data_IF_373332235666
#
_entry.id   IF_373332235666
#
_cell.length_a   1.000
_cell.length_b   1.000
_cell.length_c   1.000
_cell.angle_alpha   90.00
_cell.angle_beta   90.00
_cell.angle_gamma   90.00
#
_symmetry.space_group_name_H-M   'P 1'
#
loop_
_entity.id
_entity.type
_entity.pdbx_description
1 polymer ?
#
# COMPACT_ATOMS: atom_id res chain seq x y z
N UNK A 1 -4.73 50.89 -26.06
CA UNK A 1 -3.79 49.98 -26.43
C UNK A 1 -3.50 49.23 -25.46
N UNK A 2 -3.47 47.84 -26.01
CA UNK A 2 -3.43 46.48 -25.09
C UNK A 2 -2.11 45.72 -25.15
N UNK A 3 -1.70 45.33 -24.44
CA UNK A 3 -0.60 43.99 -24.29
C UNK A 3 -0.48 43.06 -23.31
N UNK A 4 -0.80 42.28 -23.48
CA UNK A 4 -0.90 41.06 -23.56
C UNK A 4 -0.30 40.17 -22.17
N UNK A 5 -1.32 39.23 -21.62
CA UNK A 5 -1.73 38.72 -21.26
C UNK A 5 -0.84 37.41 -21.36
N UNK A 6 0.26 36.75 -20.63
CA UNK A 6 0.41 35.30 -21.00
C UNK A 6 -0.12 34.05 -20.31
N UNK A 7 -0.86 33.67 -20.97
CA UNK A 7 -1.82 32.48 -21.08
C UNK A 7 -1.21 31.59 -21.64
N UNK A 8 -0.49 29.82 -20.50
CA UNK A 8 0.34 29.21 -20.74
C UNK A 8 -0.49 28.15 -21.08
N UNK A 9 -0.45 27.38 -21.81
CA UNK A 9 -1.50 26.70 -22.76
C UNK A 9 -1.59 25.59 -21.95
N UNK A 10 -2.19 24.87 -21.46
CA UNK A 10 -2.63 23.42 -21.17
C UNK A 10 -2.63 22.85 -21.93
N UNK A 11 -2.11 21.35 -22.15
CA UNK A 11 -1.23 20.54 -22.66
C UNK A 11 -2.83 19.59 -22.87
N UNK A 12 -3.47 19.18 -23.96
CA UNK A 12 -4.91 18.55 -24.07
C UNK A 12 -4.26 17.02 -23.60
N UNK A 13 -5.42 16.79 -23.04
CA UNK A 13 -5.47 15.50 -22.56
C UNK A 13 -6.67 14.71 -23.26
N UNK A 14 -6.75 14.17 -24.75
CA UNK A 14 -8.32 13.58 -25.21
C UNK A 14 -8.46 12.73 -24.17
N UNK A 15 -9.83 12.47 -23.62
CA UNK A 15 -10.83 11.57 -23.36
C UNK A 15 -11.69 11.52 -22.80
N UNK A 16 -13.10 12.49 -22.48
CA UNK A 16 -14.05 12.24 -21.14
C UNK A 16 -14.88 11.10 -22.46
N UNK A 17 -14.83 10.21 -21.11
CA UNK A 17 -15.58 9.13 -21.11
C UNK A 17 -16.98 9.43 -20.84
N UNK A 18 -17.98 9.95 -21.46
CA UNK A 18 -19.44 10.26 -21.50
C UNK A 18 -20.04 8.85 -21.59
N UNK A 19 -20.83 8.25 -19.72
CA UNK A 19 -21.43 7.43 -19.38
C UNK A 19 -22.59 7.52 -20.01
N UNK A 20 -23.30 7.17 -21.20
CA UNK A 20 -24.90 7.04 -21.39
C UNK A 20 -24.95 5.59 -21.17
N UNK A 21 -26.35 5.39 -20.24
CA UNK A 21 -27.09 4.23 -19.94
C UNK A 21 -27.46 3.83 -21.35
N UNK A 22 -27.45 2.86 -21.93
CA UNK A 22 -28.17 1.43 -22.19
C UNK A 22 -27.85 0.42 -21.99
N UNK A 23 -28.61 -0.71 -21.84
CA UNK A 23 -28.08 -2.08 -21.59
C UNK A 23 -28.32 -2.51 -23.42
N UNK A 24 -27.27 -2.96 -23.85
CA UNK A 24 -27.10 -3.98 -24.86
C UNK A 24 -25.97 -4.51 -25.19
N UNK A 25 -25.17 -5.89 -25.20
CA UNK A 25 -23.78 -5.80 -25.76
C UNK A 25 -24.32 -6.38 -27.25
N UNK A 26 -23.13 -6.20 -28.09
CA UNK A 26 -22.76 -6.72 -29.18
C UNK A 26 -21.52 -6.64 -29.69
N UNK A 27 -21.02 -7.49 -30.31
CA UNK A 27 -19.43 -7.84 -29.90
C UNK A 27 -19.18 -6.83 -31.58
N UNK A 28 -17.43 -5.98 -31.15
CA UNK A 28 -17.22 -5.26 -31.63
C UNK A 28 -15.89 -5.98 -33.51
N UNK A 29 -17.08 -5.46 -34.56
CA UNK A 29 -16.87 -5.79 -36.04
C UNK A 29 -15.76 -4.62 -36.18
N UNK A 30 -14.82 -5.34 -36.69
CA UNK A 30 -13.23 -4.79 -36.89
C UNK A 30 -13.11 -3.27 -37.13
N UNK A 31 -11.94 -2.72 -36.67
CA UNK A 31 -11.62 -1.20 -37.28
C UNK A 31 -10.89 -1.55 -38.15
N UNK A 32 -11.22 -0.81 -39.34
CA UNK A 32 -10.10 -0.70 -41.07
C UNK A 32 -9.82 0.95 -40.60
N UNK A 33 -8.12 0.32 -40.43
CA UNK A 33 -7.58 2.22 -40.03
C UNK A 33 -6.03 1.72 -40.45
N UNK A 34 -5.48 2.66 -41.07
CA UNK A 34 -4.56 2.91 -42.31
C UNK A 34 -2.67 2.39 -42.00
N UNK A 35 -3.07 0.78 -42.01
CA UNK A 35 -1.61 0.38 -42.03
C UNK A 35 -1.39 -0.55 -42.78
N UNK A 36 -1.64 -0.28 -44.40
CA UNK A 36 -1.92 -1.56 -45.56
C UNK A 36 -0.04 -2.00 -46.24
N UNK A 37 0.96 -1.92 -45.39
CA UNK A 37 1.92 -1.91 -45.78
C UNK A 37 2.78 -2.60 -44.41
N UNK A 38 2.21 -3.94 -44.09
CA UNK A 38 2.73 -5.08 -43.87
C UNK A 38 2.82 -6.05 -44.39
N UNK A 39 3.88 -6.38 -45.40
CA UNK A 39 3.86 -7.12 -46.17
C UNK A 39 4.05 -8.97 -45.61
N UNK A 40 3.70 -9.56 -46.46
CA UNK A 40 3.56 -11.30 -45.64
C UNK A 40 5.29 -11.57 -45.35
N UNK A 41 5.13 -12.35 -44.51
CA UNK A 41 6.36 -12.71 -43.73
C UNK A 41 7.03 -14.08 -44.92
N UNK A 42 8.78 -13.26 -44.84
CA UNK A 42 9.40 -13.72 -45.47
C UNK A 42 10.28 -15.09 -44.93
N UNK A 43 10.55 -16.02 -45.82
CA UNK A 43 11.16 -17.11 -45.52
C UNK A 43 11.93 -16.77 -43.77
N UNK A 44 12.33 -17.89 -42.72
CA UNK A 44 13.13 -17.38 -42.19
C UNK A 44 14.86 -17.98 -42.70
N UNK A 45 15.61 -16.90 -41.97
CA UNK A 45 16.72 -17.41 -43.11
C UNK A 45 17.83 -18.21 -42.49
N UNK A 46 18.08 -18.97 -43.60
CA UNK A 46 19.16 -20.16 -43.23
C UNK A 46 20.17 -19.91 -41.67
N UNK A 47 20.25 -21.06 -41.15
CA UNK A 47 21.00 -21.02 -39.81
C UNK A 47 22.89 -20.70 -40.41
N UNK A 48 23.52 -20.36 -39.56
CA UNK A 48 24.94 -20.07 -39.72
C UNK A 48 25.40 -21.09 -38.72
N UNK A 49 26.32 -21.70 -39.61
CA UNK A 49 27.24 -23.52 -38.89
C UNK A 49 28.05 -23.29 -38.01
N UNK A 50 28.13 -22.30 -37.20
CA UNK A 50 29.28 -22.43 -36.19
C UNK A 50 29.12 -22.09 -34.71
N UNK A 51 27.32 -22.40 -34.38
CA UNK A 51 27.27 -22.37 -32.85
C UNK A 51 27.42 -23.79 -32.54
N UNK A 52 28.57 -24.38 -31.68
CA UNK A 52 28.10 -25.63 -31.01
C UNK A 52 27.32 -25.19 -29.72
N UNK A 53 25.95 -26.39 -29.92
CA UNK A 53 25.04 -26.66 -28.72
C UNK A 53 25.69 -27.39 -27.78
N UNK A 54 25.35 -26.44 -26.32
CA UNK A 54 25.93 -27.89 -25.32
C UNK A 54 25.35 -28.94 -25.27
N UNK A 55 26.08 -30.30 -24.88
CA UNK A 55 25.39 -31.32 -24.80
C UNK A 55 25.01 -32.05 -23.83
N UNK A 56 23.82 -32.14 -23.64
CA UNK A 56 22.80 -32.72 -22.60
C UNK A 56 23.56 -34.42 -22.29
N UNK A 57 23.75 -34.89 -21.29
CA UNK A 57 24.10 -35.95 -20.74
C UNK A 57 23.10 -36.83 -20.49
N UNK A 58 22.64 -37.96 -21.04
CA UNK A 58 21.33 -38.13 -20.92
C UNK A 58 21.55 -39.37 -19.90
N UNK A 59 22.22 -39.63 -18.76
CA UNK A 59 22.35 -40.32 -17.39
C UNK A 59 22.55 -39.33 -16.15
N UNK A 60 21.18 -38.79 -15.47
CA UNK A 60 20.83 -38.10 -14.07
C UNK A 60 20.32 -39.66 -13.69
N UNK A 61 20.78 -40.07 -12.85
CA UNK A 61 19.23 -41.24 -11.89
C UNK A 61 18.50 -39.74 -10.95
N UNK A 62 16.76 -40.08 -10.82
CA UNK A 62 16.47 -39.28 -10.15
C UNK A 62 16.64 -39.67 -8.61
N UNK A 63 16.35 -38.36 -8.21
CA UNK A 63 16.82 -38.07 -7.04
C UNK A 63 15.63 -38.65 -6.27
N UNK A 64 15.13 -39.49 -5.50
CA UNK A 64 14.02 -39.71 -4.20
C UNK A 64 14.44 -39.03 -3.53
N UNK A 65 13.28 -38.00 -3.10
CA UNK A 65 13.14 -37.62 -1.54
C UNK A 65 12.36 -38.84 -0.58
N UNK A 66 13.17 -38.45 0.24
CA UNK A 66 12.48 -39.52 1.61
C UNK A 66 10.58 -39.56 1.54
N UNK A 67 10.14 -41.20 1.77
CA UNK A 67 9.32 -41.39 1.50
C UNK A 67 8.68 -40.95 2.99
N UNK A 68 7.33 -40.39 3.18
CA UNK A 68 6.71 -40.51 4.44
C UNK A 68 6.26 -41.12 4.87
N UNK A 69 6.29 -41.63 6.31
CA UNK A 69 5.70 -43.39 7.46
C UNK A 69 4.17 -42.60 7.00
N UNK A 70 3.64 -43.71 7.01
CA UNK A 70 1.91 -43.39 7.10
C UNK A 70 1.31 -43.25 8.17
N UNK A 71 0.79 -42.31 7.64
CA UNK A 71 -0.31 -41.14 8.62
C UNK A 71 -1.38 -42.01 8.69
N UNK A 72 -1.90 -41.63 10.19
CA UNK A 72 -2.94 -42.53 11.05
C UNK A 72 -4.04 -42.09 10.06
N UNK A 73 -4.90 -43.27 10.04
CA UNK A 73 -6.48 -43.02 9.23
C UNK A 73 -7.33 -42.68 10.55
N UNK A 74 -7.34 -41.11 10.72
CA UNK A 74 -8.61 -40.40 11.22
C UNK A 74 -8.65 -39.38 11.12
N UNK A 75 -8.95 -39.17 9.20
CA UNK A 75 -9.81 -37.92 8.84
C UNK A 75 -10.98 -38.22 9.23
N UNK A 76 -11.61 -36.88 9.67
CA UNK A 76 -12.93 -36.70 9.68
C UNK A 76 -13.07 -36.30 7.92
N UNK A 77 -13.70 -36.85 6.97
CA UNK A 77 -14.52 -36.69 5.70
C UNK A 77 -14.96 -35.33 5.56
N UNK A 78 -14.23 -34.23 5.35
CA UNK A 78 -14.86 -32.51 4.91
C UNK A 78 -16.20 -32.95 4.36
N UNK A 79 -17.42 -32.46 4.39
CA UNK A 79 -18.19 -32.35 4.07
C UNK A 79 -18.47 -31.93 2.75
N UNK A 80 -19.59 -31.63 1.76
CA UNK A 80 -19.45 -30.65 0.54
C UNK A 80 -19.68 -29.38 1.14
N UNK A 81 -18.63 -28.68 0.68
CA UNK A 81 -18.68 -27.07 0.80
C UNK A 81 -19.68 -26.70 0.90
N UNK A 82 -20.23 -26.27 2.59
CA UNK A 82 -21.28 -25.45 2.37
C UNK A 82 -21.46 -23.69 1.75
N UNK A 83 -22.23 -23.62 1.18
CA UNK A 83 -21.97 -22.03 0.47
C UNK A 83 -21.84 -21.21 1.89
N UNK A 84 -20.25 -21.02 2.08
CA UNK A 84 -20.40 -19.42 2.72
C UNK A 84 -21.28 -18.41 2.57
N UNK A 85 -22.07 -18.42 4.36
CA UNK A 85 -23.00 -17.26 3.96
C UNK A 85 -22.40 -16.28 3.48
N UNK A 86 -23.26 -15.25 2.50
CA UNK A 86 -22.39 -14.13 2.19
C UNK A 86 -22.26 -13.33 3.65
N UNK A 87 -20.99 -12.92 3.26
CA UNK A 87 -20.56 -11.80 4.70
C UNK A 87 -20.41 -10.43 4.15
N UNK A 88 -21.34 -9.73 3.57
CA UNK A 88 -21.12 -8.27 3.44
C UNK A 88 -19.95 -7.95 3.90
N UNK A 89 -19.25 -6.91 2.85
CA UNK A 89 -18.20 -5.96 3.21
C UNK A 89 -18.88 -4.83 3.12
N UNK A 90 -18.87 -3.80 3.75
CA UNK A 90 -19.48 -2.59 4.16
C UNK A 90 -18.68 -1.46 4.32
N UNK A 91 -18.38 -0.36 3.11
CA UNK A 91 -17.20 0.48 3.67
C UNK A 91 -17.78 1.93 3.55
N UNK A 92 -18.00 3.11 4.46
CA UNK A 92 -18.45 3.94 4.53
C UNK A 92 -17.52 4.92 5.46
N UNK A 93 -17.75 6.67 5.04
CA UNK A 93 -17.24 7.75 5.59
C UNK A 93 -17.78 8.04 7.03
N UNK A 94 -16.78 8.36 7.57
CA UNK A 94 -17.56 9.57 8.95
C UNK A 94 -17.42 10.72 8.85
N UNK A 95 -18.69 11.00 8.69
CA UNK A 95 -18.82 13.01 8.79
C UNK A 95 -19.00 13.30 9.85
N UNK A 96 -18.64 14.65 9.22
CA UNK A 96 -18.85 16.04 10.63
C UNK A 96 -17.51 16.19 11.82
N UNK A 97 -16.73 15.47 11.74
CA UNK A 97 -15.19 15.67 12.41
C UNK A 97 -14.97 17.13 12.49
N UNK A 98 -15.04 18.39 11.53
CA UNK A 98 -14.82 19.25 11.45
C UNK A 98 -12.92 18.95 10.91
N UNK A 99 -12.55 20.59 11.21
CA UNK A 99 -11.30 20.70 11.14
C UNK A 99 -10.73 20.53 12.70
N UNK A 100 -9.06 19.51 12.22
CA UNK A 100 -8.28 19.07 13.93
C UNK A 100 -7.15 20.00 14.16
N UNK A 101 -6.73 20.59 15.17
CA UNK A 101 -5.91 21.34 15.73
C UNK A 101 -5.55 20.67 16.87
N UNK A 102 -4.07 21.27 16.54
CA UNK A 102 -2.97 20.37 17.73
C UNK A 102 -3.55 20.29 19.33
N UNK A 103 -4.03 19.22 19.93
CA UNK A 103 -3.95 19.09 21.14
C UNK A 103 -5.94 18.36 21.41
N UNK A 104 -6.41 18.52 20.09
CA UNK A 104 -7.69 17.79 19.92
C UNK A 104 -7.91 16.49 20.52
N UNK A 105 -8.51 16.36 21.44
CA UNK A 105 -9.14 15.04 21.45
C UNK A 105 -9.59 14.02 20.55
N UNK A 106 -8.68 13.55 19.41
CA UNK A 106 -9.39 13.16 18.89
C UNK A 106 -9.87 11.71 19.02
N UNK A 107 -9.93 11.05 20.02
CA UNK A 107 -11.00 9.80 20.13
C UNK A 107 -12.36 10.27 20.35
N UNK A 108 -12.46 11.11 21.36
CA UNK A 108 -14.01 11.89 22.02
C UNK A 108 -14.23 12.54 20.35
N UNK A 109 -13.78 13.61 19.62
CA UNK A 109 -14.36 13.71 18.31
C UNK A 109 -14.72 12.69 17.46
N UNK A 110 -14.17 11.46 17.34
CA UNK A 110 -14.52 10.24 16.57
C UNK A 110 -15.37 9.35 17.64
N UNK A 111 -15.75 9.37 18.28
CA UNK A 111 -16.40 8.43 19.19
C UNK A 111 -17.63 9.36 19.07
N UNK A 112 -17.68 10.37 19.48
CA UNK A 112 -19.16 11.56 18.88
C UNK A 112 -19.94 11.37 17.42
N UNK A 113 -18.68 11.41 16.29
CA UNK A 113 -18.90 11.42 14.95
C UNK A 113 -19.61 10.04 14.53
N UNK A 114 -18.98 9.06 15.62
CA UNK A 114 -19.67 7.81 15.34
C UNK A 114 -20.99 7.12 16.31
N UNK A 115 -21.26 8.20 17.02
CA UNK A 115 -22.28 7.97 17.72
C UNK A 115 -23.37 6.96 17.35
N UNK A 116 -23.98 5.89 17.94
CA UNK A 116 -24.76 5.00 17.47
C UNK A 116 -24.35 4.20 16.21
N UNK A 117 -23.29 4.64 15.53
CA UNK A 117 -22.98 4.38 14.14
C UNK A 117 -22.05 2.80 14.51
N UNK A 118 -21.45 2.47 15.00
CA UNK A 118 -20.69 1.48 15.21
C UNK A 118 -20.94 0.42 15.81
N UNK A 119 -20.19 -1.01 15.97
CA UNK A 119 -21.07 -2.01 15.70
C UNK A 119 -19.40 -3.33 16.47
N UNK A 120 -19.78 -4.55 17.40
CA UNK A 120 -18.95 -4.98 17.40
C UNK A 120 -18.14 -6.06 16.03
N UNK A 121 -16.49 -5.73 16.27
CA UNK A 121 -15.88 -6.26 15.26
C UNK A 121 -15.96 -5.10 14.05
N UNK A 122 -16.15 -3.84 13.79
CA UNK A 122 -15.85 -2.85 13.20
C UNK A 122 -14.52 -2.35 13.57
N UNK A 123 -13.79 -1.99 11.81
CA UNK A 123 -12.33 -1.51 11.83
C UNK A 123 -12.38 0.21 11.85
N UNK A 124 -11.44 1.01 12.41
CA UNK A 124 -12.24 2.31 12.09
C UNK A 124 -10.64 2.56 11.36
N UNK A 125 -10.93 3.10 9.75
CA UNK A 125 -9.32 3.47 9.16
C UNK A 125 -9.78 5.53 9.05
N UNK A 126 -8.33 5.68 9.62
CA UNK A 126 -8.27 7.07 10.10
C UNK A 126 -6.65 7.51 9.40
N UNK A 127 -7.58 9.12 8.72
CA UNK A 127 -5.98 9.08 8.06
C UNK A 127 -4.66 10.03 9.20
N UNK A 128 -3.59 9.33 8.92
CA UNK A 128 -2.67 10.23 9.41
C UNK A 128 -2.53 11.68 9.65
N UNK A 129 -2.85 12.54 8.62
CA UNK A 129 -3.46 13.73 8.48
C UNK A 129 -4.04 14.76 10.02
N UNK A 130 -5.09 13.52 10.39
CA UNK A 130 -5.79 14.09 11.47
C UNK A 130 -4.76 13.33 12.57
N UNK A 131 -4.07 12.72 12.37
CA UNK A 131 -3.27 12.04 13.88
C UNK A 131 -2.23 13.30 14.21
N UNK A 132 -1.60 13.48 12.77
CA UNK A 132 -0.31 14.11 12.63
C UNK A 132 -1.07 15.45 13.51
N UNK A 133 -1.63 16.22 12.98
CA UNK A 133 -2.84 17.58 13.60
C UNK A 133 -2.77 17.69 15.05
N UNK A 134 -3.34 16.37 15.50
CA UNK A 134 -3.75 16.16 16.50
C UNK A 134 -2.27 16.47 17.46
N UNK A 135 -1.44 15.55 17.11
CA UNK A 135 -0.12 15.31 17.78
C UNK A 135 0.93 16.41 18.09
N UNK A 136 0.24 17.48 17.04
CA UNK A 136 1.05 18.90 16.86
C UNK A 136 2.18 18.65 15.93
N UNK A 137 2.28 17.77 14.79
CA UNK A 137 3.31 17.48 14.31
C UNK A 137 2.91 18.14 12.96
N UNK A 138 2.56 19.34 13.45
CA UNK A 138 2.55 20.56 11.86
C UNK A 138 3.69 21.19 12.49
N UNK A 139 5.39 21.25 11.87
CA UNK A 139 5.97 22.14 11.86
C UNK A 139 5.94 23.48 11.29
N UNK A 140 7.20 24.63 11.70
CA UNK A 140 7.70 25.21 10.71
C UNK A 140 8.47 25.17 9.75
N UNK A 141 8.62 25.40 8.40
CA UNK A 141 9.55 24.76 7.53
C UNK A 141 9.71 25.99 6.52
N UNK A 142 11.04 26.47 6.52
CA UNK A 142 10.75 27.64 5.30
C UNK A 142 11.18 26.83 4.04
N UNK A 143 11.91 25.60 4.16
CA UNK A 143 12.52 24.69 2.75
C UNK A 143 11.91 23.26 3.40
N UNK A 144 11.01 22.93 2.49
CA UNK A 144 9.93 21.69 2.47
C UNK A 144 11.31 20.49 2.57
N UNK A 145 12.12 20.68 1.65
CA UNK A 145 13.35 19.38 0.97
C UNK A 145 13.87 19.40 2.24
N UNK A 146 14.53 20.51 2.98
CA UNK A 146 14.79 20.22 4.49
C UNK A 146 14.17 19.51 5.35
N UNK A 147 12.84 19.42 5.64
CA UNK A 147 11.83 19.07 6.48
C UNK A 147 11.85 16.97 5.81
N UNK A 148 12.04 17.26 4.87
CA UNK A 148 12.00 15.69 4.25
C UNK A 148 13.27 15.00 4.21
N UNK A 149 14.81 16.06 4.40
CA UNK A 149 15.97 15.43 4.70
C UNK A 149 16.32 14.92 6.12
N UNK A 150 14.92 16.14 6.98
CA UNK A 150 15.14 15.86 8.77
C UNK A 150 14.71 14.41 8.73
N UNK A 151 13.47 13.72 8.22
CA UNK A 151 12.87 12.86 7.96
C UNK A 151 13.63 11.92 7.71
N UNK A 152 14.48 11.88 6.82
CA UNK A 152 15.20 10.70 5.62
C UNK A 152 15.97 9.74 6.89
N UNK A 153 16.14 8.41 6.89
CA UNK A 153 16.76 8.01 7.29
C UNK A 153 17.86 7.44 6.30
N UNK A 154 17.48 7.01 4.72
CA UNK A 154 18.47 6.66 3.67
C UNK A 154 17.65 7.61 2.61
N UNK A 155 18.32 7.66 1.60
CA UNK A 155 17.81 7.47 0.44
C UNK A 155 17.35 6.01 -0.60
N UNK A 156 15.91 6.02 -1.03
CA UNK A 156 16.40 4.69 -1.81
C UNK A 156 16.51 4.81 -3.32
N UNK A 157 15.39 6.08 -3.68
CA UNK A 157 15.87 7.10 -4.98
C UNK A 157 15.64 8.02 -5.25
N UNK A 158 15.97 8.67 -6.41
CA UNK A 158 16.37 10.06 -6.56
C UNK A 158 16.08 10.48 -7.72
N UNK A 159 14.69 11.49 -8.51
CA UNK A 159 14.56 11.91 -9.54
C UNK A 159 14.54 13.23 -9.77
N UNK A 160 15.65 13.78 -10.39
CA UNK A 160 15.40 15.33 -10.94
C UNK A 160 14.21 15.66 -11.61
N UNK A 161 13.41 16.44 -11.84
CA UNK A 161 12.70 16.85 -12.78
C UNK A 161 12.53 18.43 -13.11
N UNK A 162 12.15 18.99 -14.11
CA UNK A 162 12.03 20.36 -14.06
C UNK A 162 10.90 20.95 -13.21
N UNK A 163 11.26 21.44 -12.20
CA UNK A 163 10.69 22.08 -11.13
C UNK A 163 10.89 21.16 -9.47
N UNK A 164 11.89 20.21 -9.55
CA UNK A 164 12.16 20.05 -8.30
C UNK A 164 12.82 18.62 -8.20
N UNK A 165 13.30 17.90 -7.24
CA UNK A 165 13.44 16.53 -7.11
C UNK A 165 12.29 15.48 -6.46
N UNK A 166 12.13 14.40 -7.23
CA UNK A 166 11.15 13.65 -6.48
C UNK A 166 11.90 12.33 -5.54
N UNK A 167 12.05 12.34 -4.17
CA UNK A 167 12.81 11.08 -3.15
C UNK A 167 11.57 10.01 -2.71
N UNK A 168 12.17 8.99 -3.27
CA UNK A 168 11.64 7.71 -2.18
C UNK A 168 12.52 7.93 -1.31
N UNK A 169 12.43 7.70 0.00
CA UNK A 169 13.11 7.45 1.15
C UNK A 169 13.10 6.50 2.17
N UNK A 170 13.62 5.72 3.18
CA UNK A 170 13.36 4.96 4.03
C UNK A 170 13.15 6.61 5.06
N UNK A 171 12.03 6.50 5.72
CA UNK A 171 11.46 7.72 6.51
C UNK A 171 12.27 6.67 8.48
N UNK A 172 11.85 7.70 9.08
CA UNK A 172 11.95 7.62 10.89
C UNK A 172 11.32 6.30 11.58
N UNK A 173 9.97 6.36 10.83
CA UNK A 173 8.50 5.22 10.37
C UNK A 173 9.42 3.93 10.37
N UNK A 174 10.28 3.96 9.85
CA UNK A 174 10.82 2.38 8.13
C UNK A 174 9.89 3.07 7.18
N UNK A 175 9.04 3.11 7.12
CA UNK A 175 8.29 3.46 5.47
C UNK A 175 9.15 3.89 4.75
N UNK A 176 9.31 3.08 3.53
CA UNK A 176 9.51 3.67 1.99
C UNK A 176 8.25 4.18 0.89
N UNK A 177 8.70 5.62 0.84
CA UNK A 177 8.28 6.35 0.65
C UNK A 177 8.55 7.52 -0.14
N UNK A 178 7.44 8.39 -0.93
CA UNK A 178 7.87 9.55 -1.60
C UNK A 178 7.63 10.68 -0.74
N UNK A 179 8.93 11.52 -0.27
CA UNK A 179 9.16 12.67 0.12
C UNK A 179 9.00 12.32 2.05
N UNK A 180 9.09 10.91 2.09
CA UNK A 180 9.16 10.78 3.94
C UNK A 180 7.76 10.64 4.70
N UNK A 181 6.73 11.09 3.64
CA UNK A 181 5.33 11.36 4.24
C UNK A 181 4.87 12.87 4.42
N UNK A 182 6.16 13.37 4.59
CA UNK A 182 6.01 15.17 4.40
C UNK A 182 4.99 15.76 3.61
N UNK A 183 3.51 16.11 4.08
CA UNK A 183 2.86 16.79 3.68
C UNK A 183 3.06 18.08 3.45
N UNK A 184 2.19 18.95 2.50
CA UNK A 184 1.97 20.21 2.53
C UNK A 184 0.74 20.91 1.84
N UNK A 185 -0.11 19.64 1.41
CA UNK A 185 -1.79 20.11 1.03
C UNK A 185 -2.33 20.58 2.40
N UNK A 186 -2.83 21.48 1.98
CA UNK A 186 -4.20 22.35 2.94
C UNK A 186 -3.07 22.65 4.15
N UNK A 187 -1.48 22.74 4.69
CA UNK A 187 -1.02 23.26 5.49
C UNK A 187 -0.51 24.96 4.73
N UNK A 188 -0.86 26.03 5.87
CA UNK A 188 -0.35 27.53 5.58
C UNK A 188 0.96 27.43 5.29
N UNK A 189 1.13 28.21 4.04
CA UNK A 189 2.89 29.19 3.64
C UNK A 189 3.82 28.91 4.26
N UNK A 190 5.14 28.10 4.76
CA UNK A 190 6.04 27.31 5.40
C UNK A 190 5.57 26.58 6.42
N UNK A 191 4.41 25.87 6.53
CA UNK A 191 4.18 25.31 7.48
C UNK A 191 4.17 23.43 6.74
N UNK A 192 5.59 22.44 7.38
CA UNK A 192 4.77 20.98 6.71
C UNK A 192 4.05 20.22 7.95
N UNK A 193 3.70 19.38 7.38
CA UNK A 193 2.94 17.89 8.44
C UNK A 193 4.21 17.26 7.80
N UNK A 194 4.45 16.37 8.95
CA UNK A 194 5.15 15.58 9.49
C UNK A 194 3.99 14.16 9.71
N UNK A 195 4.34 12.98 9.52
CA UNK A 195 3.58 11.84 10.23
C UNK A 195 4.13 11.79 11.54
N UNK A 196 2.84 10.74 12.08
CA UNK A 196 3.20 11.11 13.55
C UNK A 196 4.52 10.09 14.14
N UNK A 197 5.36 10.40 15.51
CA UNK A 197 6.18 9.59 15.73
C UNK A 197 6.30 8.36 15.72
N UNK A 198 5.15 7.93 16.49
CA UNK A 198 4.71 6.22 16.48
C UNK A 198 3.22 6.00 15.95
N UNK A 199 3.31 5.66 14.71
CA UNK A 199 1.39 5.44 14.37
C UNK A 199 1.19 4.25 14.57
N UNK A 200 1.66 3.45 15.45
CA UNK A 200 1.18 2.23 16.23
C UNK A 200 1.20 2.82 17.42
N UNK A 201 1.68 3.37 17.89
CA UNK A 201 1.37 3.88 19.52
C UNK A 201 0.02 4.77 19.24
N UNK A 202 0.09 5.38 18.23
CA UNK A 202 -1.30 6.33 18.05
C UNK A 202 -2.53 5.54 17.51
N UNK A 203 -2.54 4.23 17.33
CA UNK A 203 -3.63 3.46 16.65
C UNK A 203 -4.27 2.93 17.96
N UNK A 204 -2.83 2.23 18.90
CA UNK A 204 -3.49 2.22 20.06
C UNK A 204 -4.25 2.50 20.87
N UNK A 205 -3.61 4.08 21.78
CA UNK A 205 -3.94 4.90 22.13
C UNK A 205 -5.50 5.43 21.19
N UNK A 206 -5.78 5.77 20.60
CA UNK A 206 -7.24 5.86 19.63
C UNK A 206 -8.08 4.32 20.04
N UNK A 207 -7.65 3.12 20.13
CA UNK A 207 -8.10 2.09 19.96
C UNK A 207 -8.83 2.51 21.94
N UNK A 208 -7.62 2.23 22.53
CA UNK A 208 -7.63 2.32 23.88
C UNK A 208 -9.14 3.34 24.11
N UNK A 209 -9.08 4.30 24.02
CA UNK A 209 -10.14 5.51 24.06
C UNK A 209 -11.41 4.77 23.62
N UNK A 210 -11.23 4.87 22.38
CA UNK A 210 -13.03 4.38 21.63
C UNK A 210 -13.58 3.35 22.30
N UNK A 211 -12.67 2.03 22.96
CA UNK A 211 -13.02 1.00 23.35
C UNK A 211 -13.74 1.42 24.81
N UNK A 212 -13.19 1.98 25.08
CA UNK A 212 -13.41 2.55 26.44
C UNK A 212 -14.75 3.67 26.63
N UNK A 213 -14.66 3.86 25.32
CA UNK A 213 -16.08 4.76 25.29
C UNK A 213 -17.38 4.25 24.66
N UNK A 214 -17.30 3.37 24.00
CA UNK A 214 -18.41 2.31 23.35
C UNK A 214 -18.59 1.00 24.14
N UNK A 215 -17.48 0.59 24.45
CA UNK A 215 -17.32 -0.87 25.42
C UNK A 215 -17.23 -2.04 24.01
N UNK A 216 -17.10 -1.31 22.72
CA UNK A 216 -17.29 -2.62 21.67
C UNK A 216 -15.83 -3.29 21.11
N UNK A 217 -15.61 -4.50 20.71
CA UNK A 217 -14.54 -4.45 19.87
C UNK A 217 -14.45 -4.01 18.35
N UNK A 218 -13.03 -3.36 18.39
CA UNK A 218 -12.96 -2.31 18.09
C UNK A 218 -11.75 -2.79 17.10
N UNK A 219 -11.26 -2.72 15.79
CA UNK A 219 -9.85 -1.76 15.51
C UNK A 219 -9.85 -0.89 15.00
N UNK A 220 -8.48 -0.43 14.85
CA UNK A 220 -7.94 1.19 14.49
C UNK A 220 -6.88 0.69 13.30
N UNK A 221 -6.93 1.50 11.78
CA UNK A 221 -5.70 0.89 11.33
C UNK A 221 -5.52 2.90 11.04
N UNK A 222 -4.25 2.94 10.52
CA UNK A 222 -4.10 4.30 10.43
C UNK A 222 -3.34 4.59 9.23
N UNK A 223 -4.27 5.21 7.77
CA UNK A 223 -3.84 5.43 6.73
C UNK A 223 -3.02 6.64 6.24
N UNK A 224 -1.77 6.39 5.30
CA UNK A 224 -1.27 7.19 4.58
C UNK A 224 -1.67 6.94 2.95
N UNK A 225 -1.45 7.87 2.04
CA UNK A 225 -1.40 7.92 0.93
C UNK A 225 -0.22 7.73 0.24
N UNK A 226 0.18 6.85 -0.25
CA UNK A 226 1.28 6.12 -0.91
C UNK A 226 1.39 5.96 -2.36
N UNK A 227 2.21 6.35 -3.62
CA UNK A 227 2.78 5.39 -4.86
C UNK A 227 2.89 4.27 -4.13
N UNK A 228 3.07 3.61 -5.61
CA UNK A 228 4.24 2.25 -5.78
C UNK A 228 3.98 2.11 -6.80
N UNK A 229 5.33 1.13 -6.39
CA UNK A 229 6.75 0.54 -8.06
C UNK A 229 5.44 -0.03 -8.84
N UNK A 230 5.68 0.40 -10.36
CA UNK A 230 4.96 -0.91 -11.28
C UNK A 230 3.59 -0.09 -11.98
N UNK A 231 3.18 0.73 -10.98
CA UNK A 231 1.86 1.05 -11.58
C UNK A 231 1.71 2.79 -11.28
N UNK A 232 0.81 3.02 -12.28
CA UNK A 232 0.40 4.55 -12.15
C UNK A 232 -0.59 4.59 -10.94
N UNK A 233 -0.52 6.12 -10.59
CA UNK A 233 -1.37 6.08 -9.43
C UNK A 233 -0.98 5.86 -8.08
N UNK A 234 -1.92 6.64 -6.92
CA UNK A 234 -1.58 6.71 -5.71
C UNK A 234 -3.10 5.84 -5.05
N UNK A 235 -2.77 5.21 -3.62
CA UNK A 235 -3.83 4.38 -2.95
C UNK A 235 -3.32 4.91 -1.42
N UNK A 236 -4.00 4.59 -0.83
CA UNK A 236 -3.91 4.56 1.18
C UNK A 236 -3.34 3.08 1.35
N UNK A 237 -1.88 3.05 2.53
CA UNK A 237 -1.34 1.82 3.14
C UNK A 237 -1.96 2.56 4.05
N UNK A 238 -1.58 1.02 5.16
CA UNK A 238 -1.87 1.10 6.86
C UNK A 238 -0.22 1.56 7.20
N UNK A 239 -0.08 2.86 7.84
CA UNK A 239 1.23 3.13 8.54
C UNK A 239 1.11 3.05 9.98
N UNK A 240 -0.25 2.58 10.65
CA UNK A 240 -0.18 2.46 12.23
C UNK A 240 -1.66 1.38 11.63
N UNK A 241 -1.38 0.21 13.07
CA UNK A 241 -2.20 -0.22 13.43
C UNK A 241 -2.56 -0.74 14.64
N UNK A 242 -3.71 -1.45 15.43
CA UNK A 242 -3.84 -1.44 16.89
C UNK A 242 -5.10 -2.39 17.21
N UNK A 243 -5.48 -3.49 17.34
CA UNK A 243 -6.51 -4.29 17.35
C UNK A 243 -6.75 -5.18 16.81
N UNK A 244 -6.32 -5.41 15.53
CA UNK A 244 -6.59 -5.80 14.30
C UNK A 244 -5.08 -7.18 13.60
N UNK A 245 -5.13 -7.57 13.15
CA UNK A 245 -4.79 -8.68 12.15
C UNK A 245 -3.93 -8.18 11.29
N UNK A 246 -3.08 -7.32 10.58
CA UNK A 246 -2.63 -6.93 9.45
C UNK A 246 -2.06 -7.38 8.29
N UNK A 247 -1.49 -8.82 8.37
CA UNK A 247 -1.01 -9.98 8.06
C UNK A 247 -2.45 -10.98 8.04
N UNK A 248 -3.08 -11.46 6.66
CA UNK A 248 -3.42 -13.03 7.28
C UNK A 248 -2.43 -14.21 6.46
N UNK A 249 -1.63 -14.89 7.22
CA UNK A 249 -0.92 -15.98 7.25
C UNK A 249 -1.49 -17.66 7.08
N UNK A 250 -1.67 -17.48 5.68
CA UNK A 250 -2.12 -18.32 4.96
C UNK A 250 -1.07 -19.66 4.97
N UNK A 251 -0.25 -19.68 5.52
CA UNK A 251 0.76 -20.83 5.08
C UNK A 251 0.85 -21.77 5.82
N UNK A 252 0.77 -23.26 5.32
CA UNK A 252 0.60 -24.20 6.00
C UNK A 252 -0.93 -24.64 6.21
N UNK A 253 -2.29 -23.87 5.57
CA UNK A 253 -3.25 -23.81 5.56
C UNK A 253 -3.40 -24.81 4.33
N UNK A 254 -4.75 -25.17 3.95
CA UNK A 254 -5.02 -25.89 2.79
C UNK A 254 -5.97 -25.44 2.17
N UNK A 255 -5.61 -25.73 0.39
CA UNK A 255 -6.28 -24.42 -0.55
C UNK A 255 -7.59 -25.69 -0.71
N UNK A 256 -8.66 -24.80 -1.41
CA UNK A 256 -9.98 -25.63 -1.82
C UNK A 256 -9.73 -27.06 -2.64
N UNK A 257 -8.29 -27.51 -3.17
CA UNK A 257 -8.21 -28.30 -3.92
C UNK A 257 -7.23 -29.71 -3.27
N UNK A 258 -6.94 -29.16 -1.29
CA UNK A 258 -6.64 -29.91 -0.95
C UNK A 258 -4.46 -29.31 -0.90
N UNK A 259 -4.43 -28.69 -1.87
CA UNK A 259 -3.17 -28.28 -1.50
C UNK A 259 -2.43 -27.52 -0.69
N UNK A 260 -1.23 -27.96 0.46
CA UNK A 260 -0.99 -27.08 1.30
C UNK A 260 -0.47 -25.35 0.43
N UNK A 261 -0.26 -24.58 1.34
CA UNK A 261 -0.33 -23.00 0.83
C UNK A 261 1.23 -22.90 1.46
N UNK A 262 2.19 -22.43 0.82
CA UNK A 262 3.43 -22.11 1.46
C UNK A 262 3.82 -20.96 1.83
N UNK A 263 3.16 -19.65 0.88
CA UNK A 263 3.90 -18.61 0.82
C UNK A 263 2.92 -17.39 0.58
N UNK A 264 1.65 -17.55 1.17
CA UNK A 264 0.38 -16.94 0.66
C UNK A 264 0.50 -16.19 2.51
N UNK A 265 1.10 -14.77 2.13
CA UNK A 265 0.64 -13.73 3.43
C UNK A 265 -0.08 -12.84 2.75
N UNK A 266 -1.56 -12.64 2.80
CA UNK A 266 -2.40 -11.66 2.25
C UNK A 266 -2.16 -10.29 3.39
N UNK A 267 -1.71 -8.77 2.81
CA UNK A 267 -1.59 -7.87 3.52
C UNK A 267 -2.90 -7.03 3.69
N UNK A 268 -3.91 -7.75 4.57
CA UNK A 268 -5.14 -7.01 5.06
C UNK A 268 -5.46 -5.90 5.34
N UNK A 269 -4.15 -5.33 6.00
CA UNK A 269 -3.92 -3.93 6.47
C UNK A 269 -4.02 -2.93 4.97
N UNK A 270 -3.11 -2.85 4.34
CA UNK A 270 -3.39 -2.15 3.26
C UNK A 270 -4.36 -2.23 2.30
N UNK A 271 -5.22 -3.52 2.72
CA UNK A 271 -6.49 -3.67 1.51
C UNK A 271 -7.66 -2.78 2.05
N UNK A 272 -7.49 -2.81 3.28
CA UNK A 272 -8.50 -2.34 4.08
C UNK A 272 -8.24 -0.72 4.24
N UNK A 273 -6.76 -0.52 3.76
CA UNK A 273 -6.74 0.94 4.09
C UNK A 273 -6.87 1.26 2.04
N UNK A 274 -6.87 0.36 1.85
CA UNK A 274 -7.51 1.05 0.07
C UNK A 274 -8.66 0.84 -0.22
N UNK A 275 -9.31 0.03 0.50
CA UNK A 275 -10.85 0.13 0.92
C UNK A 275 -11.43 1.44 1.40
N UNK A 276 -10.84 2.07 2.38
CA UNK A 276 -11.32 3.17 3.29
C UNK A 276 -11.04 4.64 2.31
N UNK A 277 -9.76 4.54 1.61
CA UNK A 277 -9.55 5.38 0.60
C UNK A 277 -10.51 5.78 -0.35
N UNK A 278 -11.44 4.53 -0.62
CA UNK A 278 -12.29 4.60 -1.92
C UNK A 278 -13.85 5.90 -1.33
N UNK A 279 -13.90 5.46 0.00
CA UNK A 279 -14.82 6.75 0.67
C UNK A 279 -14.24 7.64 1.25
N UNK A 280 -13.36 8.06 2.01
CA UNK A 280 -12.22 8.86 2.34
C UNK A 280 -12.49 9.72 1.13
N UNK A 281 -11.93 8.93 0.12
CA UNK A 281 -11.39 10.08 -1.56
C UNK A 281 -10.45 11.14 -0.91
N UNK A 282 -9.89 12.62 -1.80
CA UNK A 282 -8.89 13.37 -1.67
C UNK A 282 -9.18 14.37 -1.15
N UNK A 283 -10.38 14.44 -1.45
CA UNK A 283 -11.50 16.30 -1.40
C UNK A 283 -12.36 16.13 -0.77
N UNK A 284 -13.24 14.85 -0.06
CA UNK A 284 -13.88 15.27 0.66
C UNK A 284 -14.06 16.03 2.17
N UNK A 285 -12.97 15.73 2.39
CA UNK A 285 -12.92 16.23 3.83
C UNK A 285 -13.20 15.27 4.74
N UNK A 286 -13.10 13.84 4.21
CA UNK A 286 -13.66 12.31 5.37
C UNK A 286 -12.59 12.15 5.93
N UNK A 287 -12.05 12.68 7.01
CA UNK A 287 -10.47 11.94 7.56
C UNK A 287 -10.55 9.97 7.83
N UNK A 288 -12.31 10.20 8.37
CA UNK A 288 -12.42 8.57 8.97
C UNK A 288 -13.23 7.59 8.17
N UNK A 289 -13.22 6.22 7.77
CA UNK A 289 -13.81 5.14 7.55
C UNK A 289 -13.63 3.99 8.32
N UNK A 290 -15.43 3.53 8.23
CA UNK A 290 -15.61 2.54 8.77
C UNK A 290 -16.02 0.76 8.43
N UNK A 291 -15.13 0.22 8.86
CA UNK A 291 -14.94 -0.94 7.78
C UNK A 291 -15.29 -2.23 8.29
N UNK A 292 -16.83 -2.58 7.66
CA UNK A 292 -17.82 -3.69 8.73
C UNK A 292 -17.79 -4.90 7.59
N UNK A 293 -17.68 -5.94 8.46
CA UNK A 293 -17.84 -7.37 8.25
C UNK A 293 -16.50 -8.08 7.73
N UNK A 294 -15.44 -7.61 8.68
CA UNK A 294 -14.06 -8.15 8.96
C UNK A 294 -14.08 -8.63 10.67
N UNK A 295 -14.66 -8.12 11.40
CA UNK A 295 -14.83 -8.68 12.70
C UNK A 295 -13.90 -10.19 13.00
N UNK A 296 -13.77 -10.94 12.45
CA UNK A 296 -12.40 -12.00 12.15
C UNK A 296 -10.95 -11.23 12.33
N UNK A 297 -10.86 -10.63 11.64
CA UNK A 297 -9.56 -9.90 11.68
C UNK A 297 -9.89 -9.47 12.98
N UNK A 298 -10.40 -8.27 13.68
CA UNK A 298 -10.34 -7.63 15.15
C UNK A 298 -10.11 -8.57 16.03
N UNK A 299 -8.97 -8.60 16.62
CA UNK A 299 -8.45 -9.12 17.92
C UNK A 299 -8.78 -8.94 19.68
N UNK A 300 -8.92 -9.69 20.82
CA UNK A 300 -8.92 -9.32 21.92
C UNK A 300 -7.74 -8.27 22.77
N UNK A 301 -7.94 -7.33 22.84
CA UNK A 301 -7.17 -6.98 23.93
C UNK A 301 -6.13 -7.48 24.85
N UNK A 302 -6.55 -9.01 24.92
CA UNK A 302 -5.49 -9.65 25.71
C UNK A 302 -4.81 -10.87 25.05
N UNK A 303 -5.17 -10.99 23.21
CA UNK A 303 -3.95 -11.50 22.42
C UNK A 303 -3.00 -10.18 21.62
N UNK A 304 -2.72 -9.18 23.07
CA UNK A 304 -2.05 -8.22 22.57
C UNK A 304 -0.52 -8.58 21.48
N UNK A 305 0.19 -9.49 21.52
CA UNK A 305 0.96 -10.50 21.14
C UNK A 305 0.85 -10.68 19.33
N UNK A 306 -0.83 -11.15 19.85
CA UNK A 306 -1.00 -11.08 17.87
C UNK A 306 -1.06 -10.02 17.04
N UNK A 307 -1.38 -8.37 17.86
CA UNK A 307 -1.52 -6.96 17.13
C UNK A 307 -0.16 -6.51 17.13
N UNK A 308 1.19 -7.23 16.18
CA UNK A 308 2.54 -6.31 16.61
C UNK A 308 2.06 -4.93 15.35
N UNK A 309 1.03 -4.50 15.01
CA UNK A 309 1.54 -3.08 14.46
C UNK A 309 1.45 -3.15 12.71
N UNK A 310 1.67 -2.32 12.55
CA UNK A 310 1.37 -1.94 10.82
C UNK A 310 2.99 -2.32 10.29
N UNK A 311 3.96 -2.20 11.28
CA UNK A 311 5.32 -1.93 11.59
C UNK A 311 5.18 -4.02 10.91
N UNK A 312 4.49 -4.33 11.00
CA UNK A 312 4.40 -5.94 10.70
C UNK A 312 4.36 -6.14 8.94
N UNK A 313 4.02 -5.05 8.34
CA UNK A 313 3.93 -5.23 6.72
C UNK A 313 5.29 -4.55 6.12
N UNK A 314 5.92 -3.98 7.33
CA UNK A 314 7.42 -3.54 6.57
C UNK A 314 8.64 -4.40 6.54
N UNK A 315 8.97 -4.48 5.30
CA UNK A 315 10.13 -5.44 4.94
C UNK A 315 11.17 -4.91 5.85
N UNK A 316 12.12 -5.28 6.04
CA UNK A 316 13.71 -4.97 6.67
C UNK A 316 14.66 -4.82 5.38
N UNK A 317 14.93 -3.33 5.63
CA UNK A 317 16.03 -2.85 4.00
C UNK A 317 17.14 -3.93 4.23
N UNK A 318 17.70 -4.87 5.14
CA UNK A 318 18.29 -5.83 5.13
C UNK A 318 18.23 -7.03 3.91
N UNK A 319 16.75 -7.34 4.04
CA UNK A 319 16.45 -8.48 3.41
C UNK A 319 15.46 -8.04 1.82
N UNK A 320 15.29 -6.57 2.05
CA UNK A 320 15.20 -5.88 0.90
C UNK A 320 15.63 -6.33 -0.76
N UNK A 321 14.78 -6.45 -1.52
CA UNK A 321 15.71 -6.71 -2.87
C UNK A 321 15.52 -5.58 -3.33
N UNK A 322 14.78 -4.48 -3.28
CA UNK A 322 14.76 -3.31 -3.90
C UNK A 322 15.13 -2.14 -3.18
N UNK A 323 16.39 -2.44 -2.46
CA UNK A 323 16.71 -1.52 -1.13
C UNK A 323 16.89 -0.35 -2.14
N UNK A 324 17.59 -0.21 -2.91
CA UNK A 324 17.94 1.20 -3.83
C UNK A 324 17.05 1.38 -4.94
N UNK A 325 17.31 2.90 -5.60
CA UNK A 325 16.78 2.67 -7.19
C UNK A 325 17.99 2.49 -8.30
N UNK A 326 17.94 2.51 -8.96
CA UNK A 326 18.83 2.05 -10.25
C UNK A 326 19.98 3.06 -10.14
N UNK A 327 19.43 4.41 -10.34
CA UNK A 327 20.87 5.13 -10.15
C UNK A 327 21.40 4.96 -9.12
N UNK A 328 21.13 4.86 -8.17
CA UNK A 328 21.70 4.88 -6.64
C UNK A 328 22.75 3.93 -6.63
N UNK A 329 21.69 2.52 -7.05
CA UNK A 329 22.73 1.44 -7.01
C UNK A 329 24.29 1.63 -7.97
N UNK A 330 23.67 2.04 -9.30
CA UNK A 330 25.07 2.32 -10.44
C UNK A 330 26.08 3.22 -9.10
N UNK A 331 25.39 3.78 -8.89
CA UNK A 331 26.29 5.42 -8.59
C UNK A 331 27.74 4.56 -6.60
N UNK A 332 26.65 3.53 -6.40
CA UNK A 332 27.43 2.94 -5.12
C UNK A 332 28.59 1.80 -5.63
N UNK A 333 28.18 1.19 -6.64
CA UNK A 333 28.91 0.27 -7.33
C UNK A 333 30.07 1.11 -7.72
N UNK A 334 29.72 1.71 -8.98
CA UNK A 334 30.90 2.29 -9.23
C UNK A 334 31.75 3.15 -8.12
N UNK A 335 31.36 3.72 -7.28
CA UNK A 335 32.32 4.11 -5.96
C UNK A 335 32.88 2.91 -5.50
N UNK A 336 32.61 1.76 -5.22
CA UNK A 336 33.14 0.28 -4.60
C UNK A 336 34.35 0.28 -5.87
N UNK A 337 33.75 0.26 -6.98
CA UNK A 337 34.78 -0.16 -7.70
C UNK A 337 36.13 0.73 -7.99
N UNK A 338 35.69 2.18 -7.94
CA UNK A 338 36.88 2.69 -8.01
C UNK A 338 37.92 2.85 -6.85
N UNK A 339 37.10 2.70 -5.60
CA UNK A 339 37.95 2.15 -3.97
C UNK A 339 39.23 1.31 -4.33
N UNK A 340 38.04 0.11 -4.40
CA UNK A 340 38.75 -1.01 -4.57
C UNK A 340 39.84 -1.07 -5.65
N UNK A 341 39.95 -0.29 -6.45
CA UNK A 341 41.08 -0.52 -7.81
C UNK A 341 42.13 0.70 -7.64
N UNK A 342 41.98 2.04 -6.58
CA UNK A 342 43.16 2.26 -6.21
C UNK A 342 44.01 1.77 -5.22
N UNK A 343 43.40 1.04 -4.42
CA UNK A 343 43.81 0.24 -3.55
C UNK A 343 44.75 -1.04 -3.81
N UNK A 344 44.89 -1.37 -5.50
CA UNK A 344 45.72 -2.14 -5.87
C UNK A 344 47.11 -1.65 -6.55
#
# INVERSE_FOLDING_TARGET
>A
MAERRHEVSEGGHPLTLRVRADRQARAPRGLRGPHDHLGRPRRAPKVHSEVRRPRLRPHLPAQRGPQPEAVDRRLRRAGAAEARSLVPLSVFALTGLGEIAAGDDLAALIADAAAGLLQDGDILAVTSKIVSKAEGRAVAAADREQAITDETVRVVASREYPGGVTRIVENRQGLVMAAAGVDTSNAPDGVVLLLPVDPDASARSLLGALVAATGLRLGVVITDTAGRPWREGQTDIAIGAAGLLVLDDLRGQTDASGRRLEVTVAAVGDEIAGAADLVKGKTSGNPVAVVRGLGQLVVAPTDAAASVGARALQRPSATDMFRLGTAEAYAEGFAAGQTAGRAR
#
